data_IF_023624407711
#
_entry.id   IF_023624407711
#
_cell.length_a   1.000
_cell.length_b   1.000
_cell.length_c   1.000
_cell.angle_alpha   90.00
_cell.angle_beta   90.00
_cell.angle_gamma   90.00
#
_symmetry.space_group_name_H-M   'P 1'
#
loop_
_entity.id
_entity.type
_entity.pdbx_description
1 polymer ?
#
# COMPACT_ATOMS: atom_id res chain seq x y z
N UNK A 1 -1.03 21.50 37.40
CA UNK A 1 -2.15 20.84 36.84
C UNK A 1 -1.80 20.14 35.42
N UNK A 2 -0.93 18.99 35.48
CA UNK A 2 -1.06 18.14 34.64
C UNK A 2 -2.00 17.53 33.22
N UNK A 3 -2.20 18.39 32.60
CA UNK A 3 -3.59 17.97 31.71
C UNK A 3 -2.34 16.74 30.25
N UNK A 4 -3.11 15.86 30.49
CA UNK A 4 -3.08 14.45 30.45
C UNK A 4 -1.55 13.60 29.59
N UNK A 5 -1.26 12.62 30.42
CA UNK A 5 -0.19 11.73 29.83
C UNK A 5 -0.76 10.94 29.08
N UNK A 6 -1.19 11.40 27.59
CA UNK A 6 -1.31 10.78 26.80
C UNK A 6 -0.34 9.31 26.36
N UNK A 7 -1.27 8.06 27.17
CA UNK A 7 -0.55 6.69 26.64
C UNK A 7 -1.05 6.84 25.54
N UNK A 8 0.44 6.72 24.75
CA UNK A 8 0.88 6.23 23.36
C UNK A 8 0.46 4.92 23.57
N UNK A 9 -0.81 4.88 22.99
CA UNK A 9 -0.79 3.05 22.99
C UNK A 9 -0.07 2.60 21.24
N UNK A 10 0.17 1.52 21.90
CA UNK A 10 1.10 0.91 20.98
C UNK A 10 0.89 1.15 19.70
N UNK A 11 2.39 1.66 19.03
CA UNK A 11 2.14 1.92 17.62
C UNK A 11 2.48 0.70 16.79
N UNK A 12 0.57 0.95 16.39
CA UNK A 12 -0.04 -0.63 16.00
C UNK A 12 0.97 -0.94 14.83
N UNK A 13 1.87 -1.81 14.19
CA UNK A 13 2.34 -2.55 13.13
C UNK A 13 1.97 -3.59 13.05
N UNK A 14 2.50 -4.07 11.13
CA UNK A 14 2.55 -5.15 11.10
C UNK A 14 3.94 -6.25 11.52
N UNK A 15 4.43 -5.20 11.11
CA UNK A 15 6.11 -5.95 11.72
C UNK A 15 7.32 -4.52 11.23
N UNK A 16 7.99 -4.28 12.78
CA UNK A 16 8.79 -3.08 12.57
C UNK A 16 9.78 -3.71 11.54
N UNK A 17 10.47 -4.82 11.83
CA UNK A 17 11.58 -5.72 11.34
C UNK A 17 10.97 -6.05 10.15
N UNK A 18 10.27 -5.31 9.12
CA UNK A 18 9.72 -6.27 7.66
C UNK A 18 11.00 -5.77 7.03
N UNK A 19 11.47 -7.38 6.88
CA UNK A 19 12.88 -7.29 5.69
C UNK A 19 12.31 -7.65 3.84
N UNK A 20 11.26 -7.79 3.61
CA UNK A 20 11.09 -7.98 2.19
C UNK A 20 9.65 -7.47 1.56
N UNK A 21 9.21 -7.36 1.08
CA UNK A 21 7.89 -6.86 0.75
C UNK A 21 7.94 -7.92 -0.89
N UNK A 22 6.53 -8.49 -0.76
CA UNK A 22 6.40 -8.94 -2.70
C UNK A 22 5.42 -8.27 -3.33
N UNK A 23 5.78 -7.68 -4.11
CA UNK A 23 5.45 -7.05 -5.14
C UNK A 23 4.41 -7.82 -6.14
N UNK A 24 3.09 -7.58 -6.27
CA UNK A 24 1.96 -8.25 -6.82
C UNK A 24 1.62 -7.10 -7.83
N UNK A 25 1.74 -7.36 -9.41
CA UNK A 25 1.07 -6.88 -9.98
C UNK A 25 -0.49 -7.08 -10.66
N UNK A 26 -1.32 -6.92 -10.10
CA UNK A 26 -3.09 -7.39 -10.38
C UNK A 26 -3.41 -7.32 -11.89
N UNK A 27 -3.00 -6.40 -12.70
CA UNK A 27 -3.05 -6.36 -13.88
C UNK A 27 -2.13 -5.51 -14.22
N UNK A 28 -1.71 -5.55 -15.84
CA UNK A 28 -0.71 -4.59 -16.70
C UNK A 28 -0.26 -3.65 -16.30
N UNK A 29 0.85 -3.99 -15.30
CA UNK A 29 1.79 -2.20 -14.91
C UNK A 29 3.31 -1.74 -15.39
N UNK A 30 3.33 -0.78 -15.82
CA UNK A 30 4.59 -0.25 -16.36
C UNK A 30 5.19 -0.57 -15.66
N UNK A 31 6.75 -1.19 -15.81
CA UNK A 31 7.76 -1.54 -15.38
C UNK A 31 8.37 -0.34 -14.83
N UNK A 32 8.48 0.69 -15.22
CA UNK A 32 9.05 1.59 -14.49
C UNK A 32 8.59 2.13 -13.64
N UNK A 33 6.99 1.65 -12.96
CA UNK A 33 6.19 1.37 -11.98
C UNK A 33 6.65 1.21 -11.02
N UNK A 34 7.32 -0.47 -11.32
CA UNK A 34 7.82 -1.37 -10.14
C UNK A 34 9.13 -1.13 -10.02
N UNK A 35 9.58 -0.20 -10.79
CA UNK A 35 11.06 -0.26 -10.52
C UNK A 35 11.25 1.07 -9.77
N UNK A 36 10.06 2.23 -9.35
CA UNK A 36 10.25 3.31 -8.57
C UNK A 36 9.53 2.78 -7.34
N UNK A 37 8.89 1.63 -7.45
CA UNK A 37 8.77 1.24 -5.80
C UNK A 37 9.58 0.33 -5.49
N UNK A 38 10.15 -0.33 -6.02
CA UNK A 38 11.75 -0.81 -5.93
C UNK A 38 12.74 0.14 -5.13
N UNK A 39 13.09 0.85 -5.63
CA UNK A 39 13.81 1.79 -5.44
C UNK A 39 13.35 2.49 -3.99
N UNK A 40 12.49 2.95 -3.94
CA UNK A 40 11.58 3.73 -3.28
C UNK A 40 11.80 3.27 -1.49
N UNK A 41 11.37 1.80 -2.06
CA UNK A 41 11.36 0.89 -0.89
C UNK A 41 12.78 0.26 -0.24
N UNK A 42 13.66 0.31 -1.20
CA UNK A 42 15.13 -0.01 -0.57
C UNK A 42 16.22 1.24 -0.04
N UNK A 43 15.87 2.26 -0.91
CA UNK A 43 16.02 3.87 -0.45
C UNK A 43 15.85 4.53 0.80
N UNK A 44 14.32 4.08 1.25
CA UNK A 44 13.75 4.93 2.93
C UNK A 44 14.19 3.87 3.60
N UNK A 45 13.90 2.04 3.14
CA UNK A 45 14.08 1.53 4.87
C UNK A 45 14.20 0.25 4.20
N UNK A 46 15.13 0.05 3.66
CA UNK A 46 16.70 -0.90 3.19
C UNK A 46 15.49 -2.18 2.88
N UNK A 47 14.38 -1.86 2.59
CA UNK A 47 13.48 -3.53 2.43
C UNK A 47 13.76 -4.08 0.95
N UNK A 48 14.09 -5.43 0.69
CA UNK A 48 14.27 -5.88 -0.52
C UNK A 48 12.78 -6.26 -1.07
N UNK A 49 13.01 -6.75 -2.13
CA UNK A 49 11.80 -6.50 -3.42
C UNK A 49 12.00 -7.66 -4.26
N UNK A 50 10.80 -8.90 -4.31
CA UNK A 50 10.26 -9.47 -5.23
C UNK A 50 9.08 -9.69 -6.57
N UNK A 51 9.38 -9.38 -7.02
CA UNK A 51 7.88 -9.50 -7.97
C UNK A 51 6.99 -11.23 -8.28
N UNK A 52 6.20 -11.30 -7.56
CA UNK A 52 5.46 -12.56 -7.52
C UNK A 52 4.93 -12.14 -9.22
N UNK A 53 4.82 -13.39 -9.65
CA UNK A 53 4.65 -14.24 -11.05
C UNK A 53 3.61 -15.24 -10.85
N UNK A 54 2.84 -14.78 -9.34
CA UNK A 54 1.49 -15.19 -9.37
C UNK A 54 0.36 -15.49 -9.83
N UNK A 55 -0.95 -15.95 -10.73
CA UNK A 55 -1.96 -15.57 -10.94
C UNK A 55 -2.56 -15.92 -9.79
N UNK A 56 -3.28 -14.56 -9.17
CA UNK A 56 -4.04 -14.10 -7.96
C UNK A 56 -5.54 -14.11 -8.95
N UNK A 57 -6.33 -15.09 -9.48
CA UNK A 57 -7.78 -14.54 -9.37
C UNK A 57 -8.30 -12.92 -9.52
N UNK A 58 -7.69 -12.29 -9.73
CA UNK A 58 -8.06 -10.90 -9.38
C UNK A 58 -9.10 -10.11 -9.97
N UNK A 59 -9.53 -11.01 -11.24
CA UNK A 59 -10.97 -10.69 -12.00
C UNK A 59 -12.23 -10.65 -10.92
N UNK A 60 -12.39 -11.37 -9.73
CA UNK A 60 -13.47 -10.99 -8.96
C UNK A 60 -13.01 -10.13 -8.22
N UNK A 61 -11.87 -9.79 -7.64
CA UNK A 61 -11.75 -8.32 -7.59
C UNK A 61 -12.30 -7.04 -7.86
N UNK A 62 -12.05 -7.43 -9.18
CA UNK A 62 -12.55 -6.13 -10.46
C UNK A 62 -13.82 -5.84 -11.03
N UNK A 63 -14.17 -4.79 -10.07
CA UNK A 63 -15.36 -4.24 -10.90
C UNK A 63 -15.59 -3.17 -11.07
N UNK A 64 -15.99 -2.53 -12.79
CA UNK A 64 -16.17 -0.93 -12.93
C UNK A 64 -15.17 -0.41 -12.94
N UNK A 65 -14.39 -1.31 -12.95
CA UNK A 65 -12.32 -0.21 -12.95
C UNK A 65 -11.93 0.25 -11.54
N UNK A 66 -12.81 -0.59 -10.39
CA UNK A 66 -12.14 -0.41 -8.90
C UNK A 66 -11.82 -2.07 -8.78
N UNK A 67 -10.84 -1.84 -7.72
CA UNK A 67 -10.33 -2.85 -7.04
C UNK A 67 -10.94 -2.82 -5.82
N UNK A 68 -11.76 -3.92 -5.01
CA UNK A 68 -12.43 -4.50 -4.10
C UNK A 68 -10.98 -5.12 -3.29
N UNK A 69 -10.63 -4.07 -2.41
CA UNK A 69 -9.56 -4.47 -1.85
C UNK A 69 -9.45 -5.26 -0.39
N UNK A 70 -10.67 -5.76 -0.06
CA UNK A 70 -10.92 -6.25 1.38
C UNK A 70 -11.13 -7.41 0.97
N UNK A 71 -11.94 -7.85 -0.18
CA UNK A 71 -12.18 -9.02 -1.13
C UNK A 71 -10.13 -9.61 -1.14
N UNK A 72 -9.44 -8.92 -2.02
CA UNK A 72 -8.32 -9.00 -1.99
C UNK A 72 -7.52 -9.69 -0.89
N UNK A 73 -7.33 -8.55 -0.03
CA UNK A 73 -6.69 -8.68 0.86
C UNK A 73 -7.36 -10.22 1.63
N UNK A 74 -8.45 -10.70 1.85
CA UNK A 74 -8.78 -11.99 2.52
C UNK A 74 -8.01 -13.63 1.61
N UNK A 75 -8.60 -13.00 -0.28
CA UNK A 75 -7.58 -13.95 -0.85
C UNK A 75 -6.29 -13.91 -0.74
N UNK A 76 -5.44 -13.25 -0.69
CA UNK A 76 -4.06 -13.06 0.16
C UNK A 76 -3.72 -13.82 0.81
N UNK A 77 -4.44 -13.30 2.17
CA UNK A 77 -4.07 -14.11 3.34
C UNK A 77 -4.29 -15.68 3.12
N UNK A 78 -5.22 -16.40 3.18
CA UNK A 78 -5.32 -17.30 2.53
C UNK A 78 -4.38 -17.94 1.99
N UNK A 79 -3.32 -17.58 1.26
CA UNK A 79 -2.49 -17.87 0.23
C UNK A 79 -1.07 -17.81 0.75
N UNK A 80 -0.68 -16.97 1.98
CA UNK A 80 0.70 -16.49 2.43
C UNK A 80 0.64 -17.10 3.51
N UNK A 81 1.81 -17.86 3.68
CA UNK A 81 2.69 -18.27 4.98
C UNK A 81 3.35 -17.49 5.72
N UNK A 82 2.66 -17.60 7.02
CA UNK A 82 2.50 -16.59 7.87
C UNK A 82 4.23 -16.20 8.37
N UNK A 83 5.01 -16.10 7.51
CA UNK A 83 6.43 -15.26 7.88
C UNK A 83 6.50 -13.96 7.82
N UNK A 84 5.83 -13.01 9.05
CA UNK A 84 5.87 -11.93 9.53
C UNK A 84 7.52 -10.50 9.25
N UNK A 85 8.24 -11.43 8.56
CA UNK A 85 8.94 -11.05 7.67
C UNK A 85 9.09 -10.34 6.36
N UNK A 86 7.80 -11.36 6.09
CA UNK A 86 7.37 -10.46 4.65
C UNK A 86 5.61 -9.74 4.45
N UNK A 87 5.83 -9.32 3.61
CA UNK A 87 4.73 -8.45 3.42
C UNK A 87 4.07 -8.37 1.60
N UNK A 88 3.18 -7.90 1.29
CA UNK A 88 2.63 -8.16 0.11
C UNK A 88 2.27 -6.77 0.26
N UNK A 89 2.65 -6.33 -1.62
CA UNK A 89 2.12 -5.00 -2.11
C UNK A 89 1.09 -5.29 -3.17
N UNK A 90 0.01 -5.37 -3.14
CA UNK A 90 -1.14 -5.27 -4.24
C UNK A 90 -0.37 -4.20 -5.18
N UNK A 91 -0.50 -4.07 -7.20
CA UNK A 91 -0.05 -3.11 -7.29
C UNK A 91 -1.03 -2.67 -8.76
N UNK A 92 -1.95 -1.62 -8.29
CA UNK A 92 -3.27 -1.77 -9.44
C UNK A 92 -3.34 -0.41 -10.72
N UNK A 93 -3.54 -0.59 -11.87
CA UNK A 93 -3.97 1.05 -12.56
C UNK A 93 -4.80 1.38 -12.16
N UNK A 94 -6.28 0.33 -11.29
CA UNK A 94 -7.41 0.59 -11.23
C UNK A 94 -8.15 1.49 -10.01
N UNK A 95 -9.27 1.81 -9.62
CA UNK A 95 -9.66 2.44 -8.97
C UNK A 95 -9.36 1.48 -7.14
N UNK A 96 -9.37 1.93 -5.84
CA UNK A 96 -9.09 1.44 -5.08
C UNK A 96 -10.74 1.86 -4.41
N UNK A 97 -11.32 0.92 -4.10
CA UNK A 97 -12.55 0.60 -2.98
C UNK A 97 -11.90 -0.05 -2.17
N UNK A 98 -12.32 0.09 -0.87
CA UNK A 98 -12.49 -0.74 0.52
C UNK A 98 -13.20 -1.57 0.77
N UNK A 99 -14.92 -1.37 0.06
CA UNK A 99 -15.25 -2.70 -0.43
C UNK A 99 -16.42 -2.79 -1.41
N UNK A 100 -17.19 -3.72 -1.80
CA UNK A 100 -17.52 -4.04 -3.23
C UNK A 100 -19.23 -2.91 -3.55
N UNK A 101 -19.73 -2.11 -2.71
CA UNK A 101 -20.42 -1.34 -2.13
C UNK A 101 -20.42 -0.49 -3.40
N UNK A 102 -21.46 0.24 -4.26
CA UNK A 102 -21.41 1.46 -5.22
C UNK A 102 -21.14 2.35 -4.78
N UNK A 103 -21.78 2.76 -3.35
CA UNK A 103 -21.42 3.90 -2.30
C UNK A 103 -19.84 3.89 -2.63
N UNK A 104 -19.76 3.33 -1.97
CA UNK A 104 -17.94 3.27 -1.99
C UNK A 104 -17.42 3.80 -3.15
N UNK A 105 -17.26 2.82 -4.20
CA UNK A 105 -17.01 3.69 -5.64
C UNK A 105 -17.37 4.88 -5.96
N UNK A 106 -18.30 5.63 -5.64
CA UNK A 106 -19.15 6.40 -6.02
C UNK A 106 -18.31 7.92 -5.21
N UNK A 107 -17.92 7.55 -4.13
CA UNK A 107 -17.28 8.33 -2.93
C UNK A 107 -15.78 8.48 -3.52
N UNK A 108 -15.16 7.21 -3.81
CA UNK A 108 -13.74 6.90 -4.16
C UNK A 108 -13.35 7.82 -5.48
N UNK A 109 -14.51 8.13 -6.37
CA UNK A 109 -14.57 9.02 -7.57
C UNK A 109 -14.18 10.29 -7.41
N UNK A 110 -14.35 10.83 -6.15
CA UNK A 110 -14.41 11.74 -5.94
C UNK A 110 -12.86 12.48 -4.92
N UNK A 111 -12.94 11.09 -4.20
CA UNK A 111 -11.66 11.01 -3.01
C UNK A 111 -11.30 9.48 -3.54
N UNK A 112 -10.18 9.99 -4.65
CA UNK A 112 -9.32 8.73 -4.73
C UNK A 112 -8.74 8.31 -3.15
N UNK A 113 -8.21 6.91 -3.34
CA UNK A 113 -7.84 6.33 -2.32
C UNK A 113 -6.60 5.75 -3.08
N UNK A 114 -5.37 6.07 -2.70
CA UNK A 114 -4.44 6.00 -3.32
C UNK A 114 -3.74 4.47 -2.81
N UNK A 115 -3.35 4.16 -1.99
CA UNK A 115 -3.06 3.36 -0.83
C UNK A 115 -4.23 2.87 0.13
N UNK A 116 -3.99 1.32 0.76
CA UNK A 116 -4.63 1.31 1.59
C UNK A 116 -3.92 0.32 2.30
N UNK A 117 -3.64 0.29 3.50
CA UNK A 117 -2.73 -1.41 4.44
C UNK A 117 -4.03 -1.95 5.24
N UNK A 118 -4.19 -3.45 5.17
CA UNK A 118 -4.95 -4.20 6.02
C UNK A 118 -3.58 -4.97 6.95
N UNK A 119 -3.08 -4.39 7.93
CA UNK A 119 -2.13 -4.04 9.41
C UNK A 119 -1.95 -5.20 9.77
N UNK A 120 -2.99 -6.30 10.03
CA UNK A 120 -2.68 -7.46 10.34
C UNK A 120 -2.60 -8.59 9.68
N UNK A 121 -2.88 -8.22 8.47
CA UNK A 121 -2.54 -9.53 6.98
C UNK A 121 -1.21 -9.12 6.70
N UNK A 122 -0.56 -7.78 6.66
CA UNK A 122 0.56 -7.06 6.33
C UNK A 122 0.44 -7.32 5.07
N UNK A 123 -0.37 -6.78 4.35
CA UNK A 123 -0.94 -6.79 2.76
C UNK A 123 -1.01 -4.95 2.89
N UNK A 124 -0.71 -4.44 1.65
CA UNK A 124 -1.12 -3.44 1.30
C UNK A 124 -1.27 -3.34 -0.54
N UNK A 125 -2.13 -2.35 -0.56
CA UNK A 125 -2.59 -2.43 -1.82
C UNK A 125 -1.98 -0.83 -2.62
N UNK A 126 -1.74 -0.28 -3.57
CA UNK A 126 -1.37 0.56 -4.38
C UNK A 126 -2.06 0.88 -5.77
N UNK A 127 -2.36 2.15 -5.91
CA UNK A 127 -3.51 2.35 -7.34
C UNK A 127 -2.30 3.19 -8.33
N UNK A 128 -1.93 3.42 -9.36
CA UNK A 128 -1.56 4.45 -10.31
C UNK A 128 -2.59 4.90 -11.06
N UNK A 129 -3.70 4.80 -10.20
CA UNK A 129 -5.04 5.19 -11.30
C UNK A 129 -5.11 5.29 -12.97
N UNK A 130 -4.45 4.68 -13.37
CA UNK A 130 -4.68 4.39 -14.95
C UNK A 130 -3.56 4.93 -15.48
N UNK A 131 -2.71 4.99 -14.50
CA UNK A 131 -0.85 5.18 -14.85
C UNK A 131 -1.04 6.77 -14.76
N UNK A 132 -1.67 7.68 -14.12
CA UNK A 132 -2.06 9.55 -14.02
C UNK A 132 -1.69 9.62 -12.93
N UNK A 133 -1.18 8.83 -12.09
CA UNK A 133 -0.22 9.04 -10.76
C UNK A 133 1.11 10.43 -10.86
N UNK A 134 0.98 11.19 -10.24
CA UNK A 134 2.54 12.35 -10.33
C UNK A 134 3.58 11.09 -9.66
N UNK A 135 4.51 11.12 -10.02
CA UNK A 135 5.71 10.48 -9.64
C UNK A 135 5.91 10.59 -7.88
N UNK A 136 5.64 12.06 -7.52
CA UNK A 136 6.14 12.36 -6.47
C UNK A 136 4.79 12.12 -5.32
N UNK A 137 3.47 11.72 -5.79
CA UNK A 137 2.56 11.40 -5.16
C UNK A 137 2.38 9.73 -5.07
N UNK A 138 3.48 9.28 -5.92
CA UNK A 138 3.04 7.30 -5.74
C UNK A 138 4.33 7.28 -4.86
N UNK A 139 5.25 7.87 -4.86
CA UNK A 139 6.55 7.88 -3.85
C UNK A 139 6.18 7.94 -2.46
N UNK A 140 5.68 8.74 -2.40
CA UNK A 140 4.26 8.56 -1.06
C UNK A 140 4.01 8.30 -0.80
N UNK A 141 3.02 7.68 -1.23
CA UNK A 141 1.77 6.64 -1.19
C UNK A 141 2.91 5.39 -0.95
N UNK A 142 3.93 4.77 -1.59
CA UNK A 142 4.55 3.80 -1.09
C UNK A 142 4.77 4.03 0.18
N UNK A 143 5.56 5.13 0.82
CA UNK A 143 6.17 5.27 1.69
C UNK A 143 5.12 5.41 2.73
N UNK A 144 3.61 6.32 2.80
CA UNK A 144 2.61 5.86 3.47
C UNK A 144 2.27 4.70 4.05
N UNK A 145 1.81 3.84 3.11
CA UNK A 145 1.16 2.50 3.48
C UNK A 145 2.59 1.43 3.98
N UNK A 146 3.47 1.64 3.16
CA UNK A 146 4.95 0.72 4.32
C UNK A 146 5.18 1.44 5.54
N UNK A 147 4.95 2.46 5.95
CA UNK A 147 5.17 3.07 7.18
C UNK A 147 4.15 2.69 7.62
N UNK A 148 2.84 2.19 8.00
CA UNK A 148 1.75 1.79 8.53
C UNK A 148 2.68 0.24 8.93
N UNK A 149 3.06 -0.60 7.69
CA UNK A 149 3.66 -1.78 8.51
C UNK A 149 4.51 -1.87 9.29
N UNK A 150 5.60 -1.17 9.01
CA UNK A 150 6.27 -0.91 9.75
C UNK A 150 6.31 -0.03 11.39
N UNK A 151 5.15 0.62 11.40
CA UNK A 151 4.81 1.25 12.73
C UNK A 151 5.03 2.71 12.58
N UNK A 152 5.76 3.27 11.35
CA UNK A 152 6.57 4.39 11.72
C UNK A 152 5.33 5.54 10.89
N UNK A 153 3.86 5.91 11.68
CA UNK A 153 3.46 6.50 11.34
C UNK A 153 3.94 8.21 11.36
N UNK A 154 4.83 8.53 11.61
CA UNK A 154 5.33 10.54 11.69
C UNK A 154 6.47 10.23 10.82
N UNK A 155 6.77 9.60 9.56
CA UNK A 155 7.74 9.61 8.76
C UNK A 155 6.96 9.87 7.92
N UNK A 156 6.13 9.34 7.42
CA UNK A 156 5.47 10.09 6.02
C UNK A 156 5.13 11.31 5.94
N UNK A 157 4.83 11.81 7.09
CA UNK A 157 4.77 13.89 7.36
C UNK A 157 6.15 14.47 7.17
N UNK A 158 7.23 13.59 7.34
CA UNK A 158 8.76 14.10 7.83
C UNK A 158 9.12 14.20 6.39
N UNK A 159 8.63 12.67 5.69
CA UNK A 159 9.47 13.11 4.54
C UNK A 159 8.65 13.52 2.90
N UNK A 160 7.51 14.12 3.47
CA UNK A 160 6.90 15.43 2.51
C UNK A 160 7.42 16.67 2.41
N UNK A 161 7.96 17.16 3.86
CA UNK A 161 8.34 17.90 4.40
C UNK A 161 9.81 18.35 3.87
N UNK A 162 10.40 17.00 4.06
CA UNK A 162 11.92 17.49 3.10
C UNK A 162 11.71 17.17 1.95
N UNK A 163 10.75 16.90 1.09
CA UNK A 163 10.93 16.99 -0.58
C UNK A 163 9.66 17.91 -1.05
N UNK A 164 9.08 18.58 0.12
CA UNK A 164 8.58 19.72 -1.02
C UNK A 164 8.64 21.01 -1.67
N UNK A 165 10.62 21.02 -2.12
CA UNK A 165 10.84 21.49 -2.76
C UNK A 165 11.46 21.19 -4.12
N UNK A 166 10.88 19.85 -4.13
CA UNK A 166 11.41 19.11 -5.32
C UNK A 166 10.28 18.51 -6.52
N UNK A 167 8.85 19.81 -6.48
CA UNK A 167 8.04 19.79 -6.89
C UNK A 167 7.76 21.01 -7.98
#
# INVERSE_FOLDING_TARGET
MELFKVITGSKIAYNPDLKKVLLLPLNEIKESTIEIIKKQLYEEFKIETEVLDTEIESKRAIDGGFINTAYLSRELERKISYNKSIAIMGISKYWLSPTGLLLSRIIHTFSPIIGLTYLESGICVLTTLKGKIPKHLLKFAIIHEVGHLLGKHGYPLRWLKEHRKEG
#
